data_IF_416810015547
#
_entry.id   IF_416810015547
#
_cell.length_a   1.000
_cell.length_b   1.000
_cell.length_c   1.000
_cell.angle_alpha   90.00
_cell.angle_beta   90.00
_cell.angle_gamma   90.00
#
_symmetry.space_group_name_H-M   'P 1'
#
loop_
_entity.id
_entity.type
_entity.pdbx_description
1 polymer ?
#
# COMPACT_ATOMS: atom_id res chain seq x y z
N UNK A 1 -17.75 0.97 -25.41
CA UNK A 1 -16.55 1.65 -24.27
C UNK A 1 -15.83 0.46 -24.34
N UNK A 2 -14.36 0.36 -24.70
CA UNK A 2 -12.78 -0.43 -24.16
C UNK A 2 -12.76 -0.57 -22.86
N UNK A 3 -12.77 -1.39 -22.34
CA UNK A 3 -12.36 -2.77 -21.17
C UNK A 3 -10.86 -1.18 -20.60
N UNK A 4 -10.73 -0.38 -19.59
CA UNK A 4 -9.66 -0.05 -19.20
C UNK A 4 -8.41 -1.17 -18.78
N UNK A 5 -7.65 -1.12 -19.87
CA UNK A 5 -5.90 -2.00 -18.98
C UNK A 5 -5.68 -1.54 -18.03
N UNK A 6 -5.75 -0.18 -17.33
CA UNK A 6 -5.32 -0.08 -16.31
C UNK A 6 -5.38 -0.84 -14.74
N UNK A 7 -4.53 -1.33 -14.25
CA UNK A 7 -4.67 -1.80 -12.89
C UNK A 7 -5.15 -0.92 -12.25
N UNK A 8 -5.57 -1.53 -10.60
CA UNK A 8 -6.62 -0.65 -10.01
C UNK A 8 -5.90 -0.28 -8.70
N UNK A 9 -5.91 1.25 -8.38
CA UNK A 9 -4.66 2.13 -7.82
C UNK A 9 -5.29 1.96 -6.70
N UNK A 10 -4.38 2.01 -5.22
CA UNK A 10 -4.83 2.14 -3.80
C UNK A 10 -3.93 2.78 -3.47
N UNK A 11 -4.33 3.93 -2.41
CA UNK A 11 -3.84 4.80 -1.70
C UNK A 11 -3.57 4.34 -0.15
N UNK A 12 -2.49 4.43 0.44
CA UNK A 12 -2.13 4.17 1.66
C UNK A 12 -1.60 5.42 2.10
N UNK A 13 -2.56 5.78 3.59
CA UNK A 13 -1.51 6.76 4.41
C UNK A 13 -1.88 6.54 6.00
N UNK A 14 -0.66 6.90 6.40
CA UNK A 14 -0.40 6.45 8.00
C UNK A 14 0.95 7.56 8.18
N UNK A 15 0.74 7.14 9.41
CA UNK A 15 2.28 7.69 10.29
C UNK A 15 3.32 7.65 9.39
N UNK A 16 4.37 8.42 9.55
CA UNK A 16 5.82 8.28 9.15
C UNK A 16 6.51 7.77 10.19
N UNK A 17 6.03 8.09 11.81
CA UNK A 17 6.65 6.99 12.72
C UNK A 17 6.60 5.74 12.52
N UNK A 18 7.76 4.57 12.72
CA UNK A 18 7.33 3.46 13.22
C UNK A 18 6.74 3.49 14.57
N UNK A 19 5.34 2.89 14.78
CA UNK A 19 4.81 2.44 15.82
C UNK A 19 3.67 1.33 15.77
N UNK A 20 3.08 0.89 16.58
CA UNK A 20 1.59 0.09 16.54
C UNK A 20 1.20 -0.03 15.22
N UNK A 21 0.61 -1.02 14.30
CA UNK A 21 0.03 -1.36 12.85
C UNK A 21 1.21 -1.64 12.18
N UNK A 22 2.36 -1.54 12.42
CA UNK A 22 3.68 -2.52 11.24
C UNK A 22 3.35 -3.61 10.41
N UNK A 23 2.79 -4.38 11.42
CA UNK A 23 2.73 -5.65 10.93
C UNK A 23 1.79 -5.67 10.20
N UNK A 24 0.70 -5.20 10.54
CA UNK A 24 -0.86 -5.00 9.84
C UNK A 24 -0.43 -4.10 8.48
N UNK A 25 0.27 -3.39 8.39
CA UNK A 25 0.48 -2.92 7.28
C UNK A 25 1.53 -3.32 6.45
N UNK A 26 2.20 -4.05 6.54
CA UNK A 26 2.65 -5.10 5.78
C UNK A 26 1.85 -6.38 5.13
N UNK A 27 1.03 -6.55 6.09
CA UNK A 27 -0.25 -7.58 5.55
C UNK A 27 -0.86 -6.82 4.32
N UNK A 28 -1.55 -5.61 4.79
CA UNK A 28 -2.06 -4.86 3.96
C UNK A 28 -1.24 -4.48 2.32
N UNK A 29 0.10 -4.45 2.66
CA UNK A 29 0.58 -4.29 1.62
C UNK A 29 0.96 -5.49 0.46
N UNK A 30 1.27 -6.96 1.07
CA UNK A 30 1.17 -8.15 0.87
C UNK A 30 -0.24 -8.65 -0.17
N UNK A 31 -1.43 -8.42 0.36
CA UNK A 31 -3.26 -8.45 0.20
C UNK A 31 -2.95 -7.45 -1.11
N UNK A 32 -2.41 -6.13 -1.16
CA UNK A 32 -2.87 -5.32 -2.26
C UNK A 32 -2.12 -5.75 -3.79
N UNK A 33 -0.90 -6.11 -3.35
CA UNK A 33 0.21 -6.89 -4.58
C UNK A 33 -0.54 -8.07 -4.61
N UNK A 34 -1.19 -9.19 -3.78
CA UNK A 34 -1.73 -10.20 -4.18
C UNK A 34 -3.25 -10.49 -5.17
N UNK A 35 -3.75 -8.75 -4.82
CA UNK A 35 -5.06 -8.44 -5.25
C UNK A 35 -3.92 -8.09 -7.38
N UNK A 36 -3.18 -7.78 -7.83
CA UNK A 36 -2.60 -7.33 -8.63
C UNK A 36 -3.05 -5.82 -9.24
N UNK A 37 -2.44 -5.13 -7.94
CA UNK A 37 -3.60 -3.61 -7.51
C UNK A 37 -2.10 -2.80 -7.17
N UNK A 38 -1.93 -1.76 -7.90
CA UNK A 38 -0.59 -0.66 -7.65
C UNK A 38 -1.00 0.37 -6.37
N UNK A 39 0.25 -0.11 -5.38
CA UNK A 39 0.03 0.77 -4.16
C UNK A 39 0.65 2.13 -4.70
N UNK A 40 -0.45 3.21 -3.32
CA UNK A 40 0.70 4.47 -3.84
C UNK A 40 0.37 4.81 -2.35
N UNK A 41 1.41 5.36 -2.04
CA UNK A 41 2.39 5.75 -0.82
C UNK A 41 2.93 7.13 -0.68
N UNK A 42 3.10 7.73 0.27
CA UNK A 42 3.72 9.20 0.63
C UNK A 42 5.15 9.05 0.46
N UNK A 43 5.69 7.13 0.35
CA UNK A 43 6.98 7.12 0.36
C UNK A 43 7.71 6.77 1.75
N UNK A 44 7.71 7.42 2.42
CA UNK A 44 8.94 6.99 3.40
C UNK A 44 8.62 7.04 4.72
N UNK A 45 8.82 6.23 5.84
CA UNK A 45 8.89 5.83 7.10
C UNK A 45 7.94 5.61 7.25
N UNK A 46 7.42 4.77 8.77
CA UNK A 46 6.46 4.40 9.21
C UNK A 46 5.29 3.57 8.84
N UNK A 47 4.43 3.60 8.34
CA UNK A 47 3.22 2.76 7.54
C UNK A 47 3.46 2.74 6.35
N UNK A 48 3.74 4.32 5.67
CA UNK A 48 3.59 4.20 4.65
C UNK A 48 5.03 3.56 3.76
N UNK A 49 6.23 2.93 4.31
CA UNK A 49 7.14 2.32 4.23
C UNK A 49 7.03 0.53 4.55
N UNK A 50 6.19 0.88 5.75
CA UNK A 50 5.93 -0.68 6.09
C UNK A 50 5.04 -1.47 5.08
N UNK A 51 3.79 -0.38 4.49
CA UNK A 51 2.87 -1.56 3.98
C UNK A 51 3.78 -1.59 1.97
N UNK A 52 4.55 -0.95 1.87
CA UNK A 52 5.93 -1.18 0.45
C UNK A 52 6.20 -2.13 0.66
N UNK A 53 6.94 -3.23 1.32
CA UNK A 53 7.30 -4.68 1.74
C UNK A 53 6.71 -5.70 1.64
#
# INVERSE_FOLDING_TARGET
>A
MKPSSRKKQVVVIGSSEAGAGTAEARAIGRFIAEKGYVLITGGRGGIMEAVSM
#
